data_IF_321955088530
#
_entry.id   IF_321955088530
#
_cell.length_a   1.000
_cell.length_b   1.000
_cell.length_c   1.000
_cell.angle_alpha   90.00
_cell.angle_beta   90.00
_cell.angle_gamma   90.00
#
_symmetry.space_group_name_H-M   'P 1'
#
loop_
_entity.id
_entity.type
_entity.pdbx_description
1 polymer ?
#
# COMPACT_ATOMS: atom_id res chain seq x y z
N UNK A 1 2.59 -0.71 -39.48
CA UNK A 1 3.50 -1.04 -39.25
C UNK A 1 4.65 -0.58 -38.55
N UNK A 2 5.25 -1.02 -37.19
CA UNK A 2 5.63 -2.28 -36.80
C UNK A 2 5.31 -1.63 -35.57
N UNK A 3 4.87 -2.55 -34.85
CA UNK A 3 4.59 -2.89 -33.25
C UNK A 3 5.97 -2.75 -32.52
N UNK A 4 5.56 -2.09 -31.31
CA UNK A 4 6.09 -3.20 -30.25
C UNK A 4 7.30 -2.45 -29.56
N UNK A 5 8.58 -1.53 -30.09
CA UNK A 5 9.57 -1.00 -29.86
C UNK A 5 9.27 0.36 -28.61
N UNK A 6 8.51 1.22 -28.65
CA UNK A 6 8.41 2.17 -28.18
C UNK A 6 7.41 1.69 -26.71
N UNK A 7 6.67 0.88 -26.58
CA UNK A 7 5.83 0.69 -25.57
C UNK A 7 6.67 -0.42 -24.60
N UNK A 8 8.03 -0.73 -25.04
CA UNK A 8 8.52 -2.02 -24.27
C UNK A 8 9.40 -0.55 -23.15
N UNK A 9 9.99 -0.22 -23.69
CA UNK A 9 10.88 1.02 -23.57
C UNK A 9 10.15 2.00 -22.92
N UNK A 10 9.07 2.57 -22.61
CA UNK A 10 8.17 3.01 -21.66
C UNK A 10 7.68 2.06 -20.67
N UNK A 11 7.47 0.58 -20.31
CA UNK A 11 6.88 -0.10 -19.86
C UNK A 11 8.08 -0.42 -18.52
N UNK A 12 9.24 -0.26 -19.50
CA UNK A 12 10.83 -0.36 -18.41
C UNK A 12 11.10 0.95 -17.61
N UNK A 13 10.78 2.12 -18.18
CA UNK A 13 10.70 3.45 -17.17
C UNK A 13 9.98 3.67 -16.25
N UNK A 14 8.50 2.94 -16.82
CA UNK A 14 7.40 2.83 -15.80
C UNK A 14 7.51 2.11 -14.76
N UNK A 15 8.19 0.64 -14.55
CA UNK A 15 8.64 0.23 -13.59
C UNK A 15 9.59 0.73 -12.50
N UNK A 16 10.94 1.13 -13.55
CA UNK A 16 12.03 1.59 -12.64
C UNK A 16 11.18 2.98 -11.70
N UNK A 17 10.42 3.88 -12.37
CA UNK A 17 9.98 4.70 -11.15
C UNK A 17 8.69 4.23 -10.61
N UNK A 18 8.07 2.88 -10.71
CA UNK A 18 7.10 2.02 -9.36
C UNK A 18 8.31 1.33 -8.53
N UNK A 19 9.37 0.87 -9.16
CA UNK A 19 10.28 0.86 -7.85
C UNK A 19 10.78 1.67 -7.22
N UNK A 20 11.22 2.40 -7.37
CA UNK A 20 11.83 3.65 -6.79
C UNK A 20 10.83 4.21 -5.78
N UNK A 21 9.25 4.66 -6.44
CA UNK A 21 8.26 4.70 -5.59
C UNK A 21 8.01 3.53 -4.51
N UNK A 22 8.09 2.44 -4.88
CA UNK A 22 7.80 1.22 -4.12
C UNK A 22 9.33 1.01 -2.65
N UNK A 23 10.47 1.69 -3.26
CA UNK A 23 11.24 1.53 -2.29
C UNK A 23 11.10 2.78 -1.41
N UNK A 24 9.97 4.09 -1.53
CA UNK A 24 10.29 5.23 -0.86
C UNK A 24 8.81 5.19 -0.05
N UNK A 25 8.45 3.32 0.04
CA UNK A 25 7.11 3.35 1.32
C UNK A 25 6.13 3.66 0.12
N UNK A 26 5.75 4.12 -1.33
CA UNK A 26 4.39 4.57 -1.70
C UNK A 26 3.71 2.96 -1.92
N UNK A 27 2.85 2.70 -1.30
CA UNK A 27 1.82 1.30 -0.89
C UNK A 27 1.23 1.12 -2.18
N UNK A 28 0.57 2.37 -3.11
CA UNK A 28 -0.16 2.24 -4.44
C UNK A 28 1.10 1.81 -5.60
N UNK A 29 2.19 1.68 -5.54
CA UNK A 29 3.41 1.86 -6.56
C UNK A 29 3.42 0.55 -6.31
N UNK A 30 3.69 0.10 -4.96
CA UNK A 30 3.74 -1.67 -4.68
C UNK A 30 2.86 -2.30 -4.99
N UNK A 31 1.50 -1.86 -5.22
CA UNK A 31 0.13 -2.85 -5.72
C UNK A 31 0.68 -3.09 -7.24
N UNK A 32 0.68 -1.90 -8.10
CA UNK A 32 1.08 -1.67 -9.07
C UNK A 32 2.07 -3.24 -9.83
N UNK A 33 3.45 -2.60 -8.77
CA UNK A 33 4.28 -3.39 -9.16
C UNK A 33 3.89 -5.51 -9.17
N UNK A 34 3.14 -5.03 -8.06
CA UNK A 34 2.43 -6.89 -7.68
C UNK A 34 1.69 -7.13 -9.02
N UNK A 35 0.72 -6.17 -9.46
CA UNK A 35 0.41 -6.45 -10.60
C UNK A 35 1.19 -6.81 -11.63
N UNK A 36 2.06 -5.87 -12.32
CA UNK A 36 2.96 -6.21 -13.19
C UNK A 36 3.70 -7.83 -13.27
N UNK A 37 3.71 -7.82 -12.22
CA UNK A 37 4.82 -9.54 -11.82
C UNK A 37 3.50 -10.27 -11.79
N UNK A 38 2.28 -10.17 -11.30
CA UNK A 38 1.20 -11.21 -11.67
C UNK A 38 0.92 -11.53 -13.23
N UNK A 39 1.40 -10.55 -13.98
CA UNK A 39 0.79 -10.64 -15.57
C UNK A 39 1.94 -11.28 -16.31
N UNK A 40 3.42 -11.11 -15.80
CA UNK A 40 4.36 -12.02 -16.15
C UNK A 40 4.69 -13.45 -15.57
N UNK A 41 3.71 -13.93 -14.73
CA UNK A 41 3.68 -15.15 -14.41
C UNK A 41 4.50 -15.49 -12.70
N UNK A 42 4.90 -13.99 -12.22
CA UNK A 42 6.34 -14.30 -11.44
C UNK A 42 4.61 -14.46 -9.69
N UNK A 43 4.24 -15.40 -9.68
CA UNK A 43 3.35 -15.24 -8.46
C UNK A 43 4.02 -14.94 -7.18
N UNK A 44 5.27 -15.81 -6.99
CA UNK A 44 5.95 -15.75 -5.84
C UNK A 44 6.44 -14.01 -5.54
N UNK A 45 6.68 -13.71 -6.15
CA UNK A 45 7.08 -11.98 -6.07
C UNK A 45 6.05 -11.47 -6.11
N UNK A 46 5.00 -11.37 -6.33
CA UNK A 46 3.32 -10.85 -6.19
C UNK A 46 2.87 -11.06 -5.34
N UNK A 47 3.15 -12.27 -4.88
CA UNK A 47 2.64 -12.65 -3.00
C UNK A 47 3.13 -11.38 -2.15
N UNK A 48 4.35 -10.87 -2.33
CA UNK A 48 5.74 -10.60 -1.15
C UNK A 48 4.95 -9.27 -1.43
N UNK A 49 5.13 -8.74 -2.83
CA UNK A 49 4.48 -7.28 -3.14
C UNK A 49 3.49 -7.08 -2.33
N UNK A 50 2.28 -7.65 -2.67
CA UNK A 50 0.99 -7.47 -1.89
C UNK A 50 1.08 -7.72 -0.18
N UNK A 51 2.33 -8.06 -0.11
CA UNK A 51 2.07 -8.79 1.71
C UNK A 51 2.36 -6.80 2.32
N UNK A 52 3.84 -6.81 1.31
CA UNK A 52 4.69 -5.24 2.01
C UNK A 52 3.17 -4.44 1.81
N UNK A 53 2.46 -4.36 0.77
CA UNK A 53 1.37 -2.94 0.45
C UNK A 53 0.46 -3.30 0.96
N UNK A 54 -0.47 -3.94 1.46
CA UNK A 54 -1.13 -4.42 2.80
C UNK A 54 -0.32 -3.76 4.49
N UNK A 55 0.93 -4.07 4.81
CA UNK A 55 1.38 -3.89 6.02
C UNK A 55 1.56 -2.50 5.91
N UNK A 56 1.57 -1.65 4.65
CA UNK A 56 1.86 -0.10 4.67
C UNK A 56 -0.25 0.60 4.58
N UNK A 57 -0.58 -0.28 4.96
CA UNK A 57 -2.21 -0.28 5.15
C UNK A 57 -3.07 -0.16 3.85
N UNK A 58 -2.43 -0.11 2.89
CA UNK A 58 -3.03 -0.38 1.42
C UNK A 58 -4.19 -1.82 1.12
N UNK A 59 -5.64 -1.31 1.24
CA UNK A 59 -6.96 -2.43 1.36
C UNK A 59 -6.62 -3.16 0.44
N UNK A 60 -6.66 -2.83 -1.12
CA UNK A 60 -6.78 -3.24 -2.20
C UNK A 60 -5.54 -4.20 -2.66
N UNK A 61 -4.72 -4.03 -1.51
CA UNK A 61 -3.45 -5.20 -1.63
C UNK A 61 -4.05 -6.10 -1.14
N UNK A 62 -4.76 -5.98 0.21
CA UNK A 62 -5.26 -7.30 1.03
C UNK A 62 -5.91 -8.01 0.56
N UNK A 63 -6.90 -7.07 0.07
CA UNK A 63 -8.07 -7.84 -0.85
C UNK A 63 -7.34 -8.91 -1.91
N UNK A 64 -6.94 -8.56 -2.93
CA UNK A 64 -6.32 -9.22 -3.83
C UNK A 64 -5.40 -10.33 -3.19
N UNK A 65 -4.45 -10.42 -1.77
CA UNK A 65 -4.32 -11.70 -1.33
C UNK A 65 -5.67 -12.59 -0.90
N UNK A 66 -6.52 -12.04 -0.39
CA UNK A 66 -7.86 -12.86 0.12
C UNK A 66 -8.06 -13.65 -1.05
N UNK A 67 -8.02 -12.73 -2.06
CA UNK A 67 -8.43 -13.87 -3.06
C UNK A 67 -7.43 -14.58 -4.00
N UNK A 68 -5.97 -14.72 -3.69
CA UNK A 68 -5.22 -15.57 -4.32
C UNK A 68 -5.03 -16.63 -3.03
N UNK A 69 -5.27 -16.10 -1.70
CA UNK A 69 -5.54 -17.39 -0.88
C UNK A 69 -6.55 -17.87 -0.94
N UNK A 70 -7.62 -17.68 -1.29
CA UNK A 70 -9.19 -18.24 -1.55
C UNK A 70 -8.77 -19.30 -3.10
N UNK A 71 -8.10 -19.00 -4.15
CA UNK A 71 -7.29 -19.79 -5.15
C UNK A 71 -6.06 -20.75 -4.77
N UNK A 72 -5.77 -21.00 -3.55
CA UNK A 72 -4.59 -21.82 -3.45
C UNK A 72 -3.02 -21.32 -3.39
N UNK A 73 -2.97 -19.82 -4.08
CA UNK A 73 -2.00 -18.89 -4.29
C UNK A 73 -1.10 -18.51 -3.07
N UNK A 74 -1.71 -18.71 -1.84
CA UNK A 74 -0.64 -17.94 -1.07
C UNK A 74 -1.10 -18.26 0.04
N UNK A 75 0.00 -19.19 0.76
CA UNK A 75 -0.50 -19.22 2.26
C UNK A 75 -1.32 -18.91 3.63
N UNK A 76 -1.76 -19.80 4.55
CA UNK A 76 -2.21 -19.59 5.52
C UNK A 76 -1.31 -18.29 6.56
N UNK A 77 -0.04 -18.96 6.39
CA UNK A 77 1.04 -18.15 6.84
C UNK A 77 0.73 -16.25 6.36
N UNK A 78 1.15 -16.68 5.39
CA UNK A 78 1.49 -14.97 4.29
C UNK A 78 0.27 -13.88 4.77
N UNK A 79 -1.14 -14.89 4.25
CA UNK A 79 -1.98 -14.05 4.73
C UNK A 79 -2.47 -13.24 6.02
N UNK A 80 -2.10 -14.58 6.77
CA UNK A 80 -1.85 -13.83 8.45
C UNK A 80 -1.09 -12.87 8.69
N UNK A 81 0.08 -12.96 8.11
CA UNK A 81 1.09 -12.15 8.20
C UNK A 81 0.45 -10.41 7.40
N UNK A 82 0.38 -10.81 6.37
CA UNK A 82 -0.46 -9.53 5.94
C UNK A 82 -1.55 -8.93 7.05
N UNK A 83 -2.64 -9.24 7.16
CA UNK A 83 -3.88 -9.19 8.07
C UNK A 83 -2.70 -8.04 9.45
N UNK A 84 -1.81 -9.04 9.66
CA UNK A 84 -1.46 -8.18 11.54
C UNK A 84 -0.77 -7.13 10.80
N UNK A 85 0.03 -6.72 9.43
CA UNK A 85 1.11 -6.05 9.09
C UNK A 85 -0.23 -4.70 9.24
N UNK A 86 -1.29 -4.91 8.20
CA UNK A 86 -2.65 -4.44 7.92
C UNK A 86 -2.87 -3.66 9.17
N UNK A 87 -3.55 -4.10 10.18
CA UNK A 87 -4.05 -3.88 11.47
C UNK A 87 -2.51 -3.18 12.25
N UNK A 88 -1.59 -3.41 12.06
CA UNK A 88 -0.57 -2.47 12.67
C UNK A 88 -0.08 -0.82 11.87
N UNK A 89 -0.51 -0.97 10.56
CA UNK A 89 -0.19 0.09 10.01
C UNK A 89 -1.69 0.88 10.31
N UNK A 90 -2.89 0.17 10.36
CA UNK A 90 -4.50 1.15 10.61
C UNK A 90 -4.17 1.49 12.34
N UNK A 91 -3.47 0.89 13.19
CA UNK A 91 -2.64 1.29 14.98
C UNK A 91 -2.34 2.49 14.51
N UNK A 92 -1.25 2.54 13.96
CA UNK A 92 -0.22 3.29 13.85
C UNK A 92 -0.52 4.74 12.76
N UNK A 93 -1.66 4.88 12.04
CA UNK A 93 -2.18 6.12 11.44
C UNK A 93 -2.97 6.48 12.76
N UNK A 94 -3.85 5.72 13.86
CA UNK A 94 -4.95 6.00 14.99
C UNK A 94 -3.88 6.71 16.26
N UNK A 95 -2.40 6.32 16.17
CA UNK A 95 -1.61 6.39 17.28
C UNK A 95 -2.49 7.85 17.79
N UNK A 96 -1.64 7.58 19.61
CA UNK A 96 -2.18 8.64 20.80
C UNK A 96 -1.54 9.93 20.29
N UNK A 97 -0.74 9.96 19.22
CA UNK A 97 0.05 11.40 19.49
C UNK A 97 -0.90 12.39 18.21
N UNK A 98 -1.51 11.61 17.13
CA UNK A 98 -2.55 12.31 16.32
C UNK A 98 -3.81 12.66 16.91
N UNK A 99 -4.24 11.70 17.92
CA UNK A 99 -5.83 12.10 18.77
C UNK A 99 -5.21 13.07 19.90
N UNK A 100 -3.81 13.72 20.18
CA UNK A 100 -3.28 14.16 20.92
C UNK A 100 -3.33 15.86 19.91
N UNK A 101 -2.53 15.69 18.96
CA UNK A 101 -2.64 16.58 17.59
C UNK A 101 -4.05 17.08 17.44
N UNK A 102 -4.77 16.31 16.92
CA UNK A 102 -6.22 16.70 16.75
C UNK A 102 -6.93 17.40 17.91
N UNK A 103 -6.58 16.83 18.95
CA UNK A 103 -7.40 17.52 20.58
C UNK A 103 -6.35 19.12 20.52
N UNK A 104 -5.18 19.34 20.31
CA UNK A 104 -4.45 20.61 20.48
C UNK A 104 -5.43 21.61 19.66
N UNK A 105 -5.27 21.18 17.85
CA UNK A 105 -6.12 22.07 17.02
C UNK A 105 -7.39 22.27 17.81
N UNK A 106 -7.98 21.44 18.01
CA UNK A 106 -9.88 21.58 18.45
C UNK A 106 -9.64 22.63 20.03
N UNK A 107 -8.74 22.47 20.77
CA UNK A 107 -8.81 23.52 22.21
C UNK A 107 -7.90 24.55 21.64
N UNK A 108 -7.19 24.84 20.53
CA UNK A 108 -6.55 26.18 19.96
C UNK A 108 -7.84 27.04 18.91
N UNK A 109 -8.63 25.78 18.23
CA UNK A 109 -9.93 27.08 17.81
C UNK A 109 -11.23 27.21 18.64
N UNK A 110 -11.28 26.31 19.41
CA UNK A 110 -11.87 26.98 20.45
C UNK A 110 -11.95 28.28 21.28
N UNK A 111 -10.25 28.27 21.78
CA UNK A 111 -9.79 29.40 22.28
C UNK A 111 -9.58 31.00 21.50
N UNK A 112 -9.77 29.90 20.00
CA UNK A 112 -9.54 31.57 19.49
C UNK A 112 -10.74 31.98 18.86
N UNK A 113 -11.77 31.29 19.03
CA UNK A 113 -13.47 31.50 18.67
C UNK A 113 -13.94 32.09 20.12
N UNK A 114 -13.12 31.59 21.59
CA UNK A 114 -13.61 32.67 22.76
C UNK A 114 -12.85 34.03 22.85
N UNK A 115 -11.73 33.95 22.23
CA UNK A 115 -10.90 35.44 21.80
C UNK A 115 -11.52 36.53 21.29
N UNK A 116 -12.48 35.65 20.24
CA UNK A 116 -13.28 36.44 19.35
C UNK A 116 -14.79 37.41 20.00
N UNK A 117 -15.15 37.31 21.00
CA UNK A 117 -16.11 37.37 21.94
C UNK A 117 -15.77 38.42 22.86
#
# INVERSE_FOLDING_TARGET
YREGEGVEKDEKKHLHHLEQAAIGGHPNARHNLAIFEWKSGRAERTVKHFIIAANLGHDKSLESLKKSYRRGLVSKKDLAAALRGHQAAADATKSPQREAAVRQEQEAEAAKAARSN
#
